data_IF_276402242166
#
_entry.id   IF_276402242166
#
_cell.length_a   1.000
_cell.length_b   1.000
_cell.length_c   1.000
_cell.angle_alpha   90.00
_cell.angle_beta   90.00
_cell.angle_gamma   90.00
#
_symmetry.space_group_name_H-M   'P 1'
#
loop_
_entity.id
_entity.type
_entity.pdbx_description
1 polymer ?
#
# COMPACT_ATOMS: atom_id res chain seq x y z
N UNK A 1 8.44 6.28 -21.43
CA UNK A 1 8.19 7.40 -21.58
C UNK A 1 9.86 8.14 -21.58
N UNK A 2 10.53 8.06 -22.89
CA UNK A 2 11.71 8.44 -22.80
C UNK A 2 12.03 8.73 -24.61
N UNK A 3 12.50 10.04 -24.47
CA UNK A 3 12.86 10.32 -26.01
C UNK A 3 14.38 10.76 -26.12
N UNK A 4 14.66 9.93 -27.14
CA UNK A 4 16.29 10.22 -27.37
C UNK A 4 16.36 11.59 -27.87
N UNK A 5 17.23 12.44 -27.03
CA UNK A 5 17.80 13.56 -28.05
C UNK A 5 18.99 13.71 -28.10
N UNK A 6 19.46 14.64 -28.83
CA UNK A 6 21.23 14.56 -29.36
C UNK A 6 22.02 16.05 -29.08
N UNK A 7 23.16 15.46 -28.64
CA UNK A 7 24.43 16.93 -28.38
C UNK A 7 25.37 16.65 -29.06
N UNK A 8 26.00 17.35 -29.67
CA UNK A 8 27.24 17.78 -30.29
C UNK A 8 28.25 16.80 -29.51
N UNK A 9 28.12 17.38 -28.10
CA UNK A 9 29.37 16.99 -27.28
C UNK A 9 29.32 15.78 -26.26
N UNK A 10 27.98 15.47 -26.03
CA UNK A 10 27.81 14.17 -25.46
C UNK A 10 26.78 12.76 -26.32
N UNK A 11 27.17 13.09 -27.49
CA UNK A 11 25.97 12.17 -28.70
C UNK A 11 24.30 11.98 -28.02
N UNK A 12 24.07 10.59 -28.48
CA UNK A 12 22.37 10.32 -28.42
C UNK A 12 22.43 10.30 -26.79
N UNK A 13 21.61 10.86 -26.08
CA UNK A 13 21.02 10.57 -24.45
C UNK A 13 19.71 10.45 -24.53
N UNK A 14 19.10 10.07 -23.22
CA UNK A 14 17.56 9.78 -22.59
C UNK A 14 17.20 11.15 -22.06
N UNK A 15 16.30 11.28 -22.59
CA UNK A 15 15.95 12.46 -21.74
C UNK A 15 14.21 12.50 -21.61
N UNK A 16 13.70 12.83 -20.71
CA UNK A 16 11.82 13.04 -20.49
C UNK A 16 11.27 14.17 -21.01
N UNK A 17 12.25 15.15 -22.25
CA UNK A 17 11.67 16.05 -22.91
C UNK A 17 11.26 17.33 -21.56
N UNK A 18 11.03 18.66 -22.24
CA UNK A 18 11.15 19.61 -21.68
C UNK A 18 9.75 19.71 -20.78
N UNK A 19 8.94 19.04 -20.51
CA UNK A 19 8.01 19.45 -19.24
C UNK A 19 8.00 17.56 -18.37
N UNK A 20 9.45 16.83 -19.19
CA UNK A 20 9.57 15.48 -18.33
C UNK A 20 9.98 15.12 -16.95
N UNK A 21 10.58 16.87 -16.58
CA UNK A 21 10.96 16.84 -14.72
C UNK A 21 9.47 17.10 -14.33
N UNK A 22 8.85 17.79 -14.12
CA UNK A 22 7.41 18.03 -13.93
C UNK A 22 6.80 17.05 -13.40
N UNK A 23 6.50 16.58 -15.03
CA UNK A 23 5.49 15.14 -14.82
C UNK A 23 6.34 13.75 -14.10
N UNK A 24 7.48 13.51 -13.94
CA UNK A 24 8.23 13.18 -13.01
C UNK A 24 7.96 13.27 -11.76
N UNK A 25 7.94 14.39 -11.42
CA UNK A 25 8.00 14.79 -9.44
C UNK A 25 6.27 14.48 -9.55
N UNK A 26 5.50 14.90 -10.55
CA UNK A 26 4.25 14.50 -10.10
C UNK A 26 3.57 13.03 -9.91
N UNK A 27 4.41 11.92 -10.96
CA UNK A 27 4.61 10.67 -10.96
C UNK A 27 5.08 10.09 -9.83
N UNK A 28 6.31 10.68 -8.91
CA UNK A 28 6.72 10.42 -7.94
C UNK A 28 6.44 10.19 -6.75
N UNK A 29 5.45 11.76 -6.38
CA UNK A 29 4.53 12.07 -5.48
C UNK A 29 3.45 11.28 -5.76
N UNK A 30 2.59 10.73 -6.56
CA UNK A 30 1.46 10.19 -7.09
C UNK A 30 1.94 8.66 -6.52
N UNK A 31 3.09 7.92 -6.49
CA UNK A 31 3.31 6.73 -6.68
C UNK A 31 3.29 6.32 -5.34
N UNK A 32 4.19 7.24 -4.18
CA UNK A 32 4.73 7.21 -3.20
C UNK A 32 3.60 6.95 -2.03
N UNK A 33 2.32 8.40 -2.65
CA UNK A 33 1.16 8.35 -1.71
C UNK A 33 0.43 6.46 -2.33
N UNK A 34 0.56 5.87 -3.38
CA UNK A 34 -0.14 4.55 -3.41
C UNK A 34 0.43 3.56 -2.14
N UNK A 35 1.99 3.73 -2.69
CA UNK A 35 2.33 2.45 -1.89
C UNK A 35 2.44 2.72 -0.10
N UNK A 36 2.38 4.17 0.02
CA UNK A 36 2.44 4.18 1.55
C UNK A 36 0.64 3.21 1.97
N UNK A 37 -0.51 3.87 1.42
CA UNK A 37 -1.80 3.53 1.53
C UNK A 37 -1.90 1.98 1.16
N UNK A 38 -1.42 1.42 0.23
CA UNK A 38 -1.60 0.21 -0.29
C UNK A 38 -0.73 -0.93 0.45
N UNK A 39 0.55 -0.57 0.66
CA UNK A 39 1.59 -1.53 1.13
C UNK A 39 1.69 -0.96 2.46
N UNK A 40 1.78 -0.21 3.28
CA UNK A 40 2.30 0.31 4.38
C UNK A 40 3.31 1.27 4.49
N UNK A 41 4.19 1.93 5.28
CA UNK A 41 4.75 2.52 5.47
C UNK A 41 6.21 2.29 5.91
N UNK A 42 5.85 0.95 6.58
CA UNK A 42 7.11 -0.14 6.95
C UNK A 42 7.64 -1.48 6.27
N UNK A 43 6.56 -1.26 5.01
CA UNK A 43 6.36 -2.47 3.90
C UNK A 43 7.84 -2.23 3.40
N UNK A 44 8.46 -3.78 3.09
CA UNK A 44 9.95 -3.71 2.11
C UNK A 44 9.35 -3.16 0.52
N UNK A 45 7.98 -2.97 -0.19
CA UNK A 45 7.91 -2.49 -1.01
C UNK A 45 7.96 -1.05 -1.16
N UNK A 46 7.65 -0.09 0.17
CA UNK A 46 7.68 1.22 0.42
C UNK A 46 9.06 1.75 0.93
N UNK A 47 9.92 0.90 1.65
CA UNK A 47 11.17 1.05 2.06
C UNK A 47 12.14 1.05 0.73
N UNK A 48 12.14 -0.29 -0.32
CA UNK A 48 12.91 -0.22 -1.53
C UNK A 48 12.44 0.18 -2.43
N UNK A 49 11.10 1.14 -2.49
CA UNK A 49 10.98 2.38 -3.61
C UNK A 49 11.90 3.54 -3.03
N UNK A 50 11.90 3.96 -1.57
CA UNK A 50 12.54 5.10 -1.25
C UNK A 50 14.27 4.84 -1.48
N UNK A 51 15.05 3.66 -1.29
CA UNK A 51 16.24 3.76 -1.54
C UNK A 51 16.55 3.69 -2.87
N UNK A 52 15.77 3.08 -3.72
CA UNK A 52 15.89 3.20 -5.03
C UNK A 52 15.25 4.49 -5.28
N UNK A 53 14.81 5.16 -5.09
CA UNK A 53 14.67 7.02 -5.24
C UNK A 53 15.94 7.44 -4.87
N UNK A 54 16.90 7.26 -4.13
CA UNK A 54 17.96 8.22 -3.83
C UNK A 54 18.99 8.43 -4.92
N UNK A 55 18.97 9.71 -5.03
CA UNK A 55 20.15 10.03 -6.64
C UNK A 55 21.64 9.69 -6.35
N UNK A 56 22.04 8.26 -7.32
CA UNK A 56 23.60 8.28 -7.32
C UNK A 56 24.20 9.45 -8.08
N UNK A 57 25.84 9.07 -7.96
CA UNK A 57 26.61 9.53 -9.04
C UNK A 57 26.29 8.76 -10.26
N UNK A 58 26.20 9.87 -11.22
CA UNK A 58 25.67 9.79 -12.89
C UNK A 58 24.63 9.57 -13.29
N UNK A 59 23.29 9.09 -12.13
CA UNK A 59 22.13 9.15 -12.46
C UNK A 59 21.29 10.46 -13.22
N UNK A 60 20.78 9.66 -14.58
CA UNK A 60 19.75 10.73 -15.36
C UNK A 60 18.37 10.23 -14.30
N UNK A 61 17.35 11.54 -14.56
CA UNK A 61 15.78 10.80 -14.36
C UNK A 61 15.49 9.40 -14.72
N UNK A 62 15.64 9.01 -16.02
CA UNK A 62 15.69 8.17 -17.00
C UNK A 62 16.10 6.95 -15.98
N UNK A 63 17.28 7.07 -15.74
CA UNK A 63 17.84 5.99 -15.09
C UNK A 63 17.03 5.30 -13.70
N UNK A 64 16.58 6.08 -13.32
CA UNK A 64 15.82 6.51 -11.57
C UNK A 64 14.67 5.79 -11.87
N UNK A 65 13.99 6.19 -13.23
CA UNK A 65 12.61 5.63 -13.41
C UNK A 65 12.31 4.18 -13.94
N UNK A 66 13.91 3.84 -14.50
CA UNK A 66 13.68 2.00 -15.15
C UNK A 66 14.05 1.59 -13.86
N UNK A 67 14.75 1.51 -12.30
CA UNK A 67 14.50 0.73 -11.28
C UNK A 67 13.88 1.34 -10.60
N UNK A 68 12.71 2.54 -10.60
CA UNK A 68 11.40 2.20 -9.64
C UNK A 68 10.53 0.81 -10.05
N UNK A 69 10.57 1.01 -11.57
CA UNK A 69 9.59 0.17 -12.23
C UNK A 69 9.28 -1.08 -11.46
N UNK A 70 10.25 -1.88 -11.58
CA UNK A 70 10.40 -3.73 -11.90
C UNK A 70 9.82 -3.32 -10.02
N UNK A 71 10.02 -2.58 -9.20
CA UNK A 71 9.33 -2.23 -7.77
C UNK A 71 7.58 -2.41 -7.70
N UNK A 72 7.44 -1.27 -8.73
CA UNK A 72 6.23 -1.19 -9.26
C UNK A 72 5.51 -2.60 -9.55
N UNK A 73 6.23 -3.36 -9.94
CA UNK A 73 5.68 -4.43 -10.57
C UNK A 73 5.50 -5.44 -9.64
N UNK A 74 6.36 -5.62 -8.35
CA UNK A 74 6.56 -6.65 -7.37
C UNK A 74 5.23 -6.50 -6.44
N UNK A 75 5.04 -4.50 -6.15
CA UNK A 75 4.07 -4.14 -5.26
C UNK A 75 2.20 -4.59 -6.03
N UNK A 76 2.75 -4.55 -7.27
CA UNK A 76 1.54 -4.69 -7.81
C UNK A 76 0.90 -5.85 -8.12
N UNK A 77 1.69 -6.96 -8.42
CA UNK A 77 1.19 -8.20 -8.25
C UNK A 77 1.44 -8.78 -7.01
N UNK A 78 1.82 -8.17 -5.55
CA UNK A 78 1.83 -8.65 -4.10
C UNK A 78 0.12 -8.04 -4.20
N UNK A 79 -0.19 -6.73 -4.93
CA UNK A 79 -1.01 -6.40 -4.56
C UNK A 79 -2.42 -6.88 -5.19
N UNK A 80 -2.45 -7.94 -6.60
CA UNK A 80 -3.55 -8.77 -7.09
C UNK A 80 -3.15 -9.87 -6.78
N UNK A 81 -2.39 -10.56 -5.89
CA UNK A 81 -2.38 -11.71 -5.22
C UNK A 81 -2.78 -11.79 -3.82
N UNK A 82 -3.47 -10.52 -3.57
CA UNK A 82 -3.88 -10.61 -2.38
C UNK A 82 -2.73 -10.54 -0.95
N UNK A 83 -1.34 -10.24 -1.34
CA UNK A 83 -0.44 -10.11 0.05
C UNK A 83 -0.18 -9.14 0.88
N UNK A 84 -0.70 -7.67 -0.09
CA UNK A 84 -0.97 -6.77 0.43
C UNK A 84 -2.12 -6.54 1.73
N UNK A 85 -1.47 -6.04 2.52
CA UNK A 85 -2.86 -5.55 3.38
C UNK A 85 -4.26 -4.85 2.84
N UNK A 86 -5.12 -4.80 2.62
CA UNK A 86 -6.32 -4.01 1.92
C UNK A 86 -6.25 -2.77 2.46
N UNK A 87 -6.48 -1.93 1.54
CA UNK A 87 -6.92 -0.29 2.64
C UNK A 87 -8.29 -1.11 3.18
N UNK A 88 -9.11 -2.13 2.77
CA UNK A 88 -10.28 -2.43 3.34
C UNK A 88 -10.09 -3.11 4.63
N UNK A 89 -8.82 -4.27 4.54
CA UNK A 89 -8.36 -4.38 6.31
C UNK A 89 -8.08 -3.53 7.47
N UNK A 90 -7.52 -2.33 6.56
CA UNK A 90 -7.03 -1.34 7.50
C UNK A 90 -8.13 -0.40 7.70
N UNK A 91 -9.13 -0.48 7.19
CA UNK A 91 -10.16 0.65 7.67
C UNK A 91 -11.11 -0.23 8.83
N UNK A 92 -11.53 -1.99 8.31
CA UNK A 92 -11.39 -2.87 9.20
C UNK A 92 -10.97 -2.31 10.87
N UNK A 93 -9.71 -2.67 10.58
CA UNK A 93 -9.21 -2.53 12.25
C UNK A 93 -9.55 -1.35 13.06
N UNK A 94 -9.43 -0.45 12.29
CA UNK A 94 -9.83 0.98 12.82
C UNK A 94 -11.52 1.08 13.02
N UNK A 95 -12.68 0.54 12.72
CA UNK A 95 -13.94 -0.32 12.87
C UNK A 95 -13.39 -0.93 14.40
N UNK A 96 -12.88 -1.83 14.00
CA UNK A 96 -12.93 -3.01 15.50
C UNK A 96 -12.23 -2.22 16.59
N UNK A 97 -11.22 -1.65 16.65
CA UNK A 97 -10.81 -1.06 17.48
C UNK A 97 -11.55 0.00 18.38
N UNK A 98 -12.89 0.77 17.42
CA UNK A 98 -13.52 1.42 17.88
C UNK A 98 -14.51 1.03 19.20
N UNK A 99 -14.97 -0.32 18.28
CA UNK A 99 -16.00 -0.92 18.85
C UNK A 99 -15.32 -1.75 19.95
N UNK A 100 -14.29 -2.56 20.14
CA UNK A 100 -13.43 -2.68 20.88
C UNK A 100 -13.30 -1.91 22.76
N UNK A 101 -13.08 -0.74 22.03
CA UNK A 101 -13.18 0.06 23.11
C UNK A 101 -14.65 0.46 24.30
N UNK A 102 -15.55 0.52 23.19
CA UNK A 102 -17.15 0.37 23.76
C UNK A 102 -17.09 -0.76 24.24
N UNK A 103 -16.89 -2.02 24.00
CA UNK A 103 -16.72 -3.23 24.84
C UNK A 103 -16.00 -3.19 25.90
N UNK A 104 -14.64 -2.75 26.27
CA UNK A 104 -13.81 -2.26 27.41
C UNK A 104 -14.61 -1.16 28.55
N UNK A 105 -15.28 -0.23 27.43
CA UNK A 105 -15.99 0.75 28.33
C UNK A 105 -17.43 0.07 29.24
N UNK A 106 -18.25 -0.96 28.32
CA UNK A 106 -18.80 -1.62 28.93
C UNK A 106 -18.95 -2.57 30.28
N UNK A 107 -17.83 -3.57 30.00
CA UNK A 107 -16.90 -4.06 31.08
C UNK A 107 -16.88 -3.07 31.99
N UNK A 108 -15.95 -2.36 32.07
CA UNK A 108 -15.56 -1.30 33.14
C UNK A 108 -16.89 -1.06 33.90
N UNK A 109 -18.10 -0.35 33.03
CA UNK A 109 -19.46 -0.42 34.36
C UNK A 109 -19.82 -1.31 34.34
N UNK A 110 -19.62 -2.68 34.63
CA UNK A 110 -20.12 -3.51 34.67
C UNK A 110 -21.38 -4.52 34.15
N UNK A 111 -21.48 -4.19 33.08
CA UNK A 111 -22.24 -4.53 31.59
C UNK A 111 -21.71 -5.64 30.84
N UNK A 112 -21.46 -6.61 31.74
CA UNK A 112 -20.62 -7.42 31.00
C UNK A 112 -21.09 -8.61 29.95
N UNK A 113 -22.29 -8.73 29.94
CA UNK A 113 -23.27 -9.33 28.61
C UNK A 113 -22.65 -8.79 27.44
N UNK A 114 -23.71 -6.98 27.28
CA UNK A 114 -23.39 -6.26 26.66
C UNK A 114 -21.70 -6.25 25.68
N UNK A 115 -21.08 -5.89 26.63
CA UNK A 115 -19.35 -6.15 26.32
C UNK A 115 -18.84 -7.67 25.87
N UNK A 116 -19.24 -8.35 26.07
CA UNK A 116 -19.33 -9.62 25.59
C UNK A 116 -19.87 -10.18 23.92
N UNK A 117 -21.24 -9.54 23.93
CA UNK A 117 -21.89 -9.34 22.61
C UNK A 117 -20.99 -8.24 21.37
N UNK A 118 -20.23 -7.73 22.16
CA UNK A 118 -19.81 -6.29 20.69
C UNK A 118 -18.19 -7.35 21.07
N UNK A 119 -17.83 -7.88 21.71
CA UNK A 119 -16.40 -8.34 21.81
C UNK A 119 -16.69 -9.42 20.45
N UNK A 120 -17.95 -10.14 20.93
CA UNK A 120 -18.11 -11.21 20.14
C UNK A 120 -18.15 -11.19 18.96
N UNK A 121 -19.54 -9.98 18.34
CA UNK A 121 -19.06 -10.01 17.02
C UNK A 121 -17.89 -9.37 16.42
N UNK A 122 -16.86 -8.84 16.98
CA UNK A 122 -15.84 -8.25 16.38
C UNK A 122 -15.09 -9.35 16.32
N UNK A 123 -14.85 -10.05 16.95
CA UNK A 123 -14.31 -11.73 16.92
C UNK A 123 -15.07 -12.55 15.59
N UNK A 124 -16.39 -12.41 15.49
CA UNK A 124 -16.58 -13.21 14.24
C UNK A 124 -16.66 -12.51 13.20
N UNK A 125 -16.46 -11.42 13.31
CA UNK A 125 -16.61 -10.55 11.46
C UNK A 125 -14.99 -10.69 11.33
N UNK A 126 -14.15 -10.32 11.99
CA UNK A 126 -12.33 -10.54 11.72
C UNK A 126 -12.23 -11.64 11.62
N UNK A 127 -12.85 -12.94 11.55
CA UNK A 127 -12.70 -14.59 11.38
C UNK A 127 -13.20 -14.64 9.82
N UNK A 128 -14.76 -14.31 9.94
CA UNK A 128 -15.10 -14.31 8.50
C UNK A 128 -14.21 -13.47 7.90
N UNK A 129 -14.06 -12.50 7.61
CA UNK A 129 -13.19 -12.21 6.72
C UNK A 129 -11.71 -12.18 6.37
N UNK A 130 -11.46 -12.93 7.37
CA UNK A 130 -10.10 -13.72 7.49
C UNK A 130 -10.02 -15.09 6.20
N UNK A 131 -11.37 -16.07 6.48
CA UNK A 131 -11.67 -17.00 5.65
C UNK A 131 -11.82 -16.33 4.57
N UNK A 132 -12.56 -15.73 4.17
CA UNK A 132 -12.63 -14.89 2.76
C UNK A 132 -11.52 -14.40 2.11
N UNK A 133 -10.73 -14.28 2.50
CA UNK A 133 -9.48 -13.29 1.73
C UNK A 133 -8.37 -14.77 1.82
N UNK A 134 -8.77 -15.74 2.64
CA UNK A 134 -8.11 -17.12 2.29
C UNK A 134 -8.83 -17.71 1.18
N UNK A 135 -9.90 -17.88 0.14
CA UNK A 135 -10.75 -18.49 -0.52
C UNK A 135 -11.56 -19.17 0.48
N UNK A 136 -11.67 -19.46 1.63
CA UNK A 136 -12.40 -20.69 2.39
C UNK A 136 -13.46 -20.25 2.55
N UNK A 137 -15.36 -21.03 2.02
CA UNK A 137 -16.30 -20.75 1.61
C UNK A 137 -16.72 -20.43 3.58
N UNK A 138 -17.26 -19.82 3.38
CA UNK A 138 -18.58 -19.77 4.67
C UNK A 138 -19.63 -20.42 4.65
N UNK A 139 -19.75 -21.38 5.59
CA UNK A 139 -21.37 -21.53 5.95
C UNK A 139 -22.21 -21.27 6.47
N UNK A 140 -23.26 -20.85 4.76
CA UNK A 140 -24.45 -19.67 5.24
C UNK A 140 -25.63 -20.47 6.62
N UNK A 141 -25.77 -20.66 7.70
CA UNK A 141 -26.51 -21.11 8.55
C UNK A 141 -28.17 -20.55 7.90
N UNK A 142 -28.84 -21.46 7.50
CA UNK A 142 -30.26 -21.25 7.37
C UNK A 142 -31.23 -20.87 8.04
#
# INVERSE_FOLDING_TARGET
MTKKAYSEYSGSYDTLGDEGDALYLEWKVKVKNLLLLSCGEHSIHYRDFLDAEETQSFDTNTRIISRLIPILKASYDDFKNGFLTSFKQIVQAEVFDSELEQARSLLSSGYKNSAAVIAGVVLETAIKELCLNNGIELERKN
#
